data_IF_316851441132
#
_entry.id   IF_316851441132
#
_cell.length_a   1.000
_cell.length_b   1.000
_cell.length_c   1.000
_cell.angle_alpha   90.00
_cell.angle_beta   90.00
_cell.angle_gamma   90.00
#
_symmetry.space_group_name_H-M   'P 1'
#
loop_
_entity.id
_entity.type
_entity.pdbx_description
1 polymer ?
#
# COMPACT_ATOMS: atom_id res chain seq x y z
N UNK A 1 -13.44 4.29 -8.01
CA UNK A 1 -13.83 3.51 -6.45
C UNK A 1 -13.15 4.53 -5.56
N UNK A 2 -13.96 4.80 -4.32
CA UNK A 2 -13.49 5.78 -3.27
C UNK A 2 -12.71 4.84 -1.81
N UNK A 3 -12.40 5.75 -1.16
CA UNK A 3 -11.79 5.17 -0.23
C UNK A 3 -11.84 6.19 1.07
N UNK A 4 -11.54 5.72 2.37
CA UNK A 4 -11.88 6.88 3.44
C UNK A 4 -10.25 6.36 4.73
N UNK A 5 -9.98 7.40 5.16
CA UNK A 5 -9.41 6.71 6.78
C UNK A 5 -10.40 6.34 7.67
N UNK A 6 -9.76 5.51 8.45
CA UNK A 6 -10.75 5.07 9.92
C UNK A 6 -11.43 6.38 10.63
N UNK A 7 -11.17 7.92 10.50
CA UNK A 7 -11.81 8.56 11.35
C UNK A 7 -12.85 9.29 10.19
N UNK A 8 -12.74 9.40 9.08
CA UNK A 8 -13.40 10.04 7.92
C UNK A 8 -12.70 11.17 7.45
N UNK A 9 -11.80 10.97 7.75
CA UNK A 9 -11.21 12.97 7.80
C UNK A 9 -10.69 13.18 6.25
N UNK A 10 -9.97 11.99 6.07
CA UNK A 10 -9.43 12.04 4.78
C UNK A 10 -10.16 11.32 3.78
N UNK A 11 -11.14 11.50 2.67
CA UNK A 11 -11.83 10.53 1.65
C UNK A 11 -11.08 11.22 0.18
N UNK A 12 -10.90 10.04 -0.76
CA UNK A 12 -10.46 10.08 -1.94
C UNK A 12 -11.48 9.61 -2.81
N UNK A 13 -10.82 9.49 -4.38
CA UNK A 13 -11.49 8.93 -5.66
C UNK A 13 -10.58 8.09 -6.01
N UNK A 14 -10.26 6.90 -6.37
CA UNK A 14 -9.23 6.25 -7.33
C UNK A 14 -9.93 6.57 -8.74
N UNK A 15 -9.71 7.24 -9.91
CA UNK A 15 -10.50 7.62 -10.98
C UNK A 15 -10.71 6.17 -12.28
N UNK A 16 -9.04 5.56 -11.68
CA UNK A 16 -8.86 4.09 -12.96
C UNK A 16 -9.05 2.76 -11.86
N UNK A 17 -9.39 1.86 -12.80
CA UNK A 17 -9.43 0.56 -12.19
C UNK A 17 -8.18 0.22 -11.97
N UNK A 18 -7.91 -0.73 -10.48
CA UNK A 18 -6.62 -1.36 -10.44
C UNK A 18 -6.69 -2.52 -10.98
N UNK A 19 -5.36 -3.03 -11.36
CA UNK A 19 -5.06 -3.44 -12.81
C UNK A 19 -4.27 -4.71 -11.80
N UNK A 20 -3.43 -4.66 -10.65
CA UNK A 20 -2.93 -5.57 -9.95
C UNK A 20 -2.67 -4.78 -8.32
N UNK A 21 -2.43 -5.54 -7.29
CA UNK A 21 -2.19 -5.00 -5.82
C UNK A 21 -1.44 -6.17 -5.43
N UNK A 22 -0.91 -6.48 -4.40
CA UNK A 22 -0.36 -7.42 -3.61
C UNK A 22 0.50 -7.56 -2.46
N UNK A 23 1.20 -8.38 -1.44
CA UNK A 23 1.49 -7.93 -0.32
C UNK A 23 2.38 -8.17 -0.27
N UNK A 24 3.48 -6.83 0.60
CA UNK A 24 4.81 -6.75 1.06
C UNK A 24 4.84 -6.99 2.33
N UNK A 25 5.92 -8.10 2.34
CA UNK A 25 6.48 -8.32 3.82
C UNK A 25 7.89 -8.08 4.50
N UNK A 26 8.14 -7.18 4.12
CA UNK A 26 9.20 -6.14 4.17
C UNK A 26 8.87 -5.72 5.84
N UNK A 27 9.66 -5.18 6.71
CA UNK A 27 10.03 -5.13 7.92
C UNK A 27 9.12 -3.55 8.26
N UNK A 28 9.96 -3.21 6.90
CA UNK A 28 9.04 -1.22 6.78
C UNK A 28 7.85 -1.25 6.64
N UNK A 29 7.23 -2.53 5.94
CA UNK A 29 5.21 -2.42 5.87
C UNK A 29 5.17 -2.89 7.40
N UNK A 30 5.71 -4.21 7.68
CA UNK A 30 5.21 -4.64 8.85
C UNK A 30 5.24 -3.64 10.30
N UNK A 31 6.11 -2.75 10.23
CA UNK A 31 6.03 -1.76 11.49
C UNK A 31 5.08 -0.50 10.63
N UNK A 32 4.98 -0.27 9.48
CA UNK A 32 3.95 0.64 9.44
C UNK A 32 3.03 0.36 9.67
N UNK A 33 2.49 -0.73 9.54
CA UNK A 33 0.82 -1.35 9.35
C UNK A 33 0.39 -2.15 11.05
N UNK A 34 1.42 -2.84 11.34
CA UNK A 34 1.25 -3.69 12.33
C UNK A 34 0.60 -4.73 12.40
N UNK A 35 1.27 -5.30 11.30
CA UNK A 35 0.59 -6.32 10.46
C UNK A 35 1.90 -7.16 10.04
N UNK A 36 1.45 -8.82 9.66
CA UNK A 36 2.97 -9.54 8.88
C UNK A 36 3.38 -9.21 7.69
N UNK A 37 1.82 -8.30 6.92
CA UNK A 37 2.04 -7.72 5.33
C UNK A 37 1.27 -6.79 5.37
N UNK A 38 1.57 -5.55 4.09
CA UNK A 38 1.16 -5.11 3.77
C UNK A 38 0.00 -4.99 2.30
N UNK A 39 -1.20 -5.52 2.22
CA UNK A 39 -1.66 -4.99 0.86
C UNK A 39 -1.60 -4.35 0.42
N UNK A 40 -1.35 -3.55 -1.00
CA UNK A 40 -1.35 -2.01 -1.51
C UNK A 40 -1.11 -2.71 -3.40
N UNK A 41 -1.79 -1.48 -3.62
CA UNK A 41 -1.72 -1.54 -5.44
C UNK A 41 -0.75 -0.43 -5.58
N UNK A 42 -0.22 -0.41 -6.88
CA UNK A 42 0.30 0.21 -7.23
C UNK A 42 -0.62 1.63 -8.15
N UNK A 43 -0.47 2.98 -7.87
CA UNK A 43 -1.00 3.77 -7.92
C UNK A 43 -0.38 5.09 -8.91
N UNK A 44 -1.13 5.14 -10.40
CA UNK A 44 -0.38 6.70 -10.47
C UNK A 44 -0.84 8.24 -10.07
N UNK A 45 -0.26 9.09 -9.30
CA UNK A 45 -0.78 10.40 -8.84
C UNK A 45 -1.58 10.86 -9.37
N UNK A 46 -2.01 11.12 -10.95
CA UNK A 46 -3.23 11.60 -11.65
C UNK A 46 -4.22 11.05 -11.69
N UNK A 47 -4.95 9.27 -11.19
CA UNK A 47 -5.86 8.52 -10.99
C UNK A 47 -6.03 8.65 -9.53
N UNK A 48 -5.55 9.52 -8.39
CA UNK A 48 -5.92 9.92 -7.08
C UNK A 48 -6.47 11.19 -6.72
N UNK A 49 -7.49 10.87 -6.72
CA UNK A 49 -8.02 12.38 -6.55
C UNK A 49 -8.72 12.69 -5.06
N UNK A 50 -8.25 13.69 -4.17
CA UNK A 50 -8.90 13.80 -2.95
C UNK A 50 -10.42 14.60 -3.02
N UNK A 51 -11.25 14.00 -1.91
CA UNK A 51 -12.79 14.56 -2.03
C UNK A 51 -12.61 15.58 -0.43
N UNK A 52 -12.38 15.22 -0.01
CA UNK A 52 -12.28 15.81 1.86
C UNK A 52 -10.99 15.26 2.20
N UNK A 53 -10.41 16.43 2.75
CA UNK A 53 -9.35 16.28 4.09
C UNK A 53 -7.98 16.24 3.77
N UNK A 54 -7.26 16.19 2.23
CA UNK A 54 -6.38 16.45 1.86
C UNK A 54 -5.28 17.18 3.10
N UNK A 55 -5.66 18.42 3.48
CA UNK A 55 -5.10 18.97 4.44
C UNK A 55 -4.33 18.15 5.42
N UNK A 56 -5.07 17.16 6.13
CA UNK A 56 -5.09 16.33 7.03
C UNK A 56 -3.85 14.86 6.39
N UNK A 57 -3.15 15.04 5.13
CA UNK A 57 -2.56 14.09 5.00
C UNK A 57 -0.91 14.68 5.46
N UNK A 58 -0.57 13.85 6.21
CA UNK A 58 1.26 13.92 6.24
C UNK A 58 2.00 13.06 5.47
N UNK A 59 3.25 13.33 5.58
CA UNK A 59 4.08 12.41 4.67
C UNK A 59 5.16 12.13 6.04
N UNK A 60 5.64 10.88 6.55
CA UNK A 60 7.11 10.37 6.87
C UNK A 60 7.80 10.06 5.60
N UNK A 61 9.18 11.10 5.75
CA UNK A 61 10.02 10.42 4.87
C UNK A 61 11.03 9.75 5.39
N UNK A 62 11.63 8.67 5.21
CA UNK A 62 12.34 7.82 5.29
C UNK A 62 13.91 8.55 5.00
N UNK A 63 15.01 8.06 5.20
CA UNK A 63 16.19 8.40 4.32
C UNK A 63 16.35 7.87 3.49
N UNK A 64 15.73 6.40 2.85
CA UNK A 64 15.63 5.97 1.63
C UNK A 64 14.26 5.37 1.50
N UNK A 65 13.74 4.96 0.31
CA UNK A 65 12.41 4.62 -0.09
C UNK A 65 11.49 5.31 -0.10
N UNK A 66 10.27 5.09 -0.01
CA UNK A 66 9.02 5.78 -0.68
C UNK A 66 8.30 6.42 0.93
N UNK A 67 8.08 7.76 0.43
CA UNK A 67 7.27 8.46 1.65
C UNK A 67 6.10 7.65 2.01
N UNK A 68 5.54 7.95 3.25
CA UNK A 68 4.76 7.11 3.85
C UNK A 68 3.70 8.19 4.06
N UNK A 69 2.60 8.40 3.90
CA UNK A 69 1.61 9.23 3.71
C UNK A 69 0.21 8.88 4.34
N UNK A 70 -0.08 8.89 5.35
CA UNK A 70 -1.49 9.04 6.66
C UNK A 70 -1.88 9.81 7.57
N UNK A 71 -3.67 9.62 7.67
CA UNK A 71 -4.28 10.53 8.07
C UNK A 71 -3.78 11.06 9.66
N UNK A 72 -3.10 12.60 9.70
CA UNK A 72 -2.75 13.30 10.83
C UNK A 72 -3.52 12.81 12.21
N UNK A 73 -4.72 12.79 11.99
CA UNK A 73 -5.75 12.83 12.63
C UNK A 73 -5.90 11.07 13.43
N UNK A 74 -6.19 10.30 12.82
CA UNK A 74 -6.40 8.90 12.99
C UNK A 74 -5.22 7.73 12.44
N UNK A 75 -4.06 8.34 12.10
CA UNK A 75 -3.07 7.52 11.68
C UNK A 75 -3.35 6.32 11.09
N UNK A 76 -4.70 6.65 9.66
CA UNK A 76 -4.67 4.88 9.01
C UNK A 76 -3.54 5.91 7.65
N UNK A 77 -2.14 4.36 7.61
CA UNK A 77 -1.70 4.23 6.22
C UNK A 77 -2.37 4.55 5.24
N UNK A 78 -2.05 5.41 4.61
CA UNK A 78 -3.12 5.91 2.98
C UNK A 78 -1.95 5.76 1.84
N UNK A 79 -1.44 6.03 1.33
CA UNK A 79 0.13 6.16 0.48
C UNK A 79 1.30 5.91 0.47
N UNK A 80 1.64 5.57 -0.58
CA UNK A 80 3.27 5.63 -0.36
C UNK A 80 3.20 5.85 -1.53
N UNK A 81 4.39 6.95 -1.96
CA UNK A 81 4.94 7.98 -3.03
C UNK A 81 6.75 7.86 -3.46
N UNK A 82 6.90 7.71 -4.22
CA UNK A 82 8.37 7.78 -4.81
C UNK A 82 8.83 9.42 -4.29
N UNK A 83 9.77 9.43 -3.77
CA UNK A 83 10.10 10.95 -3.84
C UNK A 83 10.98 11.38 -5.28
N UNK A 84 11.39 10.72 -5.59
CA UNK A 84 12.87 10.59 -6.71
C UNK A 84 11.21 10.68 -8.28
N UNK A 85 9.81 10.42 -8.25
CA UNK A 85 8.76 10.27 -9.35
C UNK A 85 7.36 10.64 -8.18
N UNK A 86 7.22 11.33 -8.12
CA UNK A 86 6.15 11.49 -7.39
C UNK A 86 4.97 11.07 -7.84
N UNK A 87 4.33 10.82 -9.10
CA UNK A 87 3.69 10.10 -10.19
C UNK A 87 4.05 8.58 -9.69
N UNK A 88 4.72 8.29 -9.01
CA UNK A 88 4.54 6.60 -8.72
C UNK A 88 3.95 6.56 -7.12
N UNK A 89 2.87 6.02 -7.22
CA UNK A 89 2.42 5.92 -5.66
C UNK A 89 2.35 4.78 -5.26
N UNK A 90 1.39 4.18 -4.20
CA UNK A 90 0.54 3.16 -4.33
C UNK A 90 -0.46 2.80 -3.08
N UNK A 91 -1.37 2.57 -2.93
CA UNK A 91 -2.41 2.59 -2.18
C UNK A 91 -2.54 1.15 -1.32
N UNK A 92 -3.07 1.84 -0.12
CA UNK A 92 -3.20 0.67 0.66
C UNK A 92 -4.92 0.28 0.83
N UNK A 93 -4.55 -1.11 0.54
CA UNK A 93 -6.36 -1.91 0.26
C UNK A 93 -7.31 -1.81 1.09
N UNK A 94 -7.06 -1.71 2.54
CA UNK A 94 -7.69 -1.86 3.62
C UNK A 94 -8.86 -0.25 4.06
N UNK A 95 -8.16 0.90 2.52
CA UNK A 95 -8.91 2.16 3.08
C UNK A 95 -9.46 1.91 1.73
N UNK A 96 -9.68 1.31 1.01
CA UNK A 96 -10.63 1.43 0.00
C UNK A 96 -11.94 0.54 0.27
N UNK A 97 -13.20 1.45 -0.38
CA UNK A 97 -14.69 0.91 0.13
C UNK A 97 -15.04 -0.19 -0.91
N UNK A 98 -14.47 -0.94 -1.00
CA UNK A 98 -14.99 -2.25 -2.26
C UNK A 98 -13.74 -2.87 -2.57
N UNK A 99 -13.94 -4.18 -2.74
CA UNK A 99 -13.21 -4.89 -3.51
C UNK A 99 -12.52 -4.51 -4.97
N UNK A 100 -10.83 -4.62 -4.41
CA UNK A 100 -10.21 -4.15 -6.11
C UNK A 100 -10.12 -5.03 -7.27
N UNK A 101 -11.40 -5.74 -7.41
CA UNK A 101 -11.59 -6.21 -8.80
C UNK A 101 -10.68 -7.23 -9.43
N UNK A 102 -9.80 -7.47 -9.13
CA UNK A 102 -8.13 -8.67 -9.27
C UNK A 102 -8.26 -8.83 -8.06
N UNK A 103 -7.34 -10.44 -8.68
CA UNK A 103 -6.68 -11.17 -7.86
C UNK A 103 -5.65 -10.51 -7.12
N UNK A 104 -4.98 -11.04 -6.09
CA UNK A 104 -3.50 -10.89 -5.77
C UNK A 104 -2.35 -11.07 -6.73
N UNK A 105 -1.54 -10.52 -6.87
CA UNK A 105 -0.74 -10.37 -8.08
C UNK A 105 0.90 -11.16 -7.35
N UNK A 106 1.03 -10.80 -5.99
CA UNK A 106 2.40 -10.69 -5.78
C UNK A 106 2.80 -11.18 -4.23
N UNK A 107 3.50 -11.44 -3.52
CA UNK A 107 3.81 -11.62 -2.41
C UNK A 107 5.59 -11.35 -2.32
N UNK A 108 5.83 -10.16 -2.13
CA UNK A 108 7.05 -9.89 -2.17
C UNK A 108 7.67 -9.67 -0.71
N UNK A 109 9.28 -9.60 -0.86
CA UNK A 109 10.02 -9.31 0.05
C UNK A 109 10.07 -10.81 1.25
N UNK A 110 9.70 -12.20 1.14
CA UNK A 110 9.67 -13.18 1.70
C UNK A 110 10.69 -13.54 2.78
N UNK A 111 11.67 -12.96 2.15
CA UNK A 111 12.87 -13.24 2.85
C UNK A 111 12.90 -12.30 4.36
N UNK A 112 12.17 -11.14 4.35
CA UNK A 112 11.79 -10.82 5.61
C UNK A 112 10.41 -11.14 6.43
N UNK A 113 9.92 -12.39 5.68
CA UNK A 113 8.37 -12.69 6.29
C UNK A 113 8.59 -13.02 7.70
N UNK A 114 7.51 -12.57 8.67
CA UNK A 114 7.13 -12.77 10.08
C UNK A 114 7.15 -14.12 10.15
N UNK A 115 7.91 -14.47 11.17
CA UNK A 115 7.80 -15.97 11.38
C UNK A 115 6.87 -16.41 12.40
N UNK A 116 5.89 -15.32 13.09
CA UNK A 116 4.92 -15.52 13.53
C UNK A 116 3.55 -15.67 13.44
N UNK A 117 3.71 -15.54 11.40
CA UNK A 117 1.87 -15.46 10.61
C UNK A 117 2.76 -16.44 9.63
N UNK A 118 2.62 -17.55 9.48
CA UNK A 118 2.73 -18.29 7.94
C UNK A 118 1.68 -17.96 6.45
N UNK A 119 3.23 -18.05 5.98
CA UNK A 119 2.27 -17.34 4.41
C UNK A 119 1.99 -19.02 3.94
N UNK A 120 0.46 -18.38 3.79
CA UNK A 120 -0.62 -18.85 2.68
C UNK A 120 0.39 -19.88 1.56
N UNK A 121 -0.24 -20.96 1.11
CA UNK A 121 0.25 -21.75 0.09
C UNK A 121 -0.84 -21.91 -0.92
N UNK A 122 -1.69 -20.34 -1.45
CA UNK A 122 -2.26 -19.72 -2.42
C UNK A 122 -2.31 -19.51 -3.97
N UNK A 123 -0.71 -20.04 -3.90
CA UNK A 123 -1.02 -20.02 -5.31
C UNK A 123 0.15 -18.63 -5.63
N UNK A 124 -0.28 -17.35 -5.31
CA UNK A 124 -0.10 -16.16 -5.26
C UNK A 124 1.51 -16.44 -5.69
N UNK A 125 2.37 -15.60 -6.61
CA UNK A 125 3.23 -15.59 -7.39
C UNK A 125 4.04 -14.83 -5.77
N UNK A 126 5.26 -15.76 -5.43
CA UNK A 126 6.36 -15.98 -4.32
C UNK A 126 7.48 -15.08 -4.36
N UNK A 127 8.14 -13.61 -4.20
CA UNK A 127 9.70 -13.25 -4.44
C UNK A 127 9.95 -12.85 -3.02
N UNK A 128 11.62 -13.73 -2.71
CA UNK A 128 12.48 -13.16 -1.82
C UNK A 128 12.46 -11.88 -1.36
N UNK A 129 13.15 -10.98 -2.59
CA UNK A 129 13.01 -9.47 -2.74
C UNK A 129 11.60 -8.79 -3.37
N UNK A 130 11.76 -7.75 -4.23
CA UNK A 130 10.84 -6.93 -4.65
C UNK A 130 10.54 -7.98 -6.02
N UNK A 131 9.18 -8.14 -6.42
CA UNK A 131 8.65 -8.54 -7.57
C UNK A 131 8.85 -7.92 -8.94
N UNK A 132 9.98 -7.51 -9.33
CA UNK A 132 10.91 -7.55 -10.61
C UNK A 132 12.17 -8.26 -9.97
N UNK A 133 12.84 -8.95 -9.28
CA UNK A 133 13.15 -9.89 -9.06
C UNK A 133 12.83 -11.26 -9.37
N UNK A 134 13.67 -12.45 -9.38
CA UNK A 134 13.72 -13.96 -9.73
C UNK A 134 12.21 -14.28 -8.01
N UNK A 135 11.92 -15.39 -8.94
CA UNK A 135 10.48 -15.47 -7.75
C UNK A 135 11.70 -16.24 -6.67
N UNK A 136 10.59 -16.39 -5.66
CA UNK A 136 10.97 -17.15 -4.33
C UNK A 136 10.84 -19.11 -4.68
#
# INVERSE_FOLDING_TARGET
>A
MTGHCLCGRVRFEITEPLTAWGYCHCTRCQRRTGTAASPQAPLDASALRFLEGEEAVRAYRPPDGFEKLFCAECGSALFSRDPHDPATMSVRLGVLDGDPGVPASWRQHLASAASWEPVPDDGVPRFEGHRSAARA
#
